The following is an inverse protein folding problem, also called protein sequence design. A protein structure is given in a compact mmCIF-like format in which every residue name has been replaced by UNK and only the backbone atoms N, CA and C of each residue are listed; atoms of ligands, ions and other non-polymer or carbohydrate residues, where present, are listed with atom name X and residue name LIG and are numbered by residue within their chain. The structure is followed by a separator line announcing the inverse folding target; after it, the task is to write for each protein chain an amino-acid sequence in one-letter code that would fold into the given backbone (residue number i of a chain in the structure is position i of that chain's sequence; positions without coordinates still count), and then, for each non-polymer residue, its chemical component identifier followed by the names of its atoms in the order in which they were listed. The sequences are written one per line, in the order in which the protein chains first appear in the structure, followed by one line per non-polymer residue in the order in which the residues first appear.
data_IF_734285445969
#
_entry.id   IF_734285445969
#
_cell.length_a   1.000
_cell.length_b   1.000
_cell.length_c   1.000
_cell.angle_alpha   90.00
_cell.angle_beta   90.00
_cell.angle_gamma   90.00
#
_symmetry.space_group_name_H-M   'P 1'
#
loop_
_entity.id
_entity.type
_entity.pdbx_description
1 polymer ?
#
# COMPACT_ATOMS: atom_id res chain seq x y z
N UNK A 1 1.47 2.72 39.77
CA UNK A 1 1.66 1.11 38.82
C UNK A 1 0.95 1.32 37.86
N UNK A 2 -0.59 0.72 38.07
CA UNK A 2 -1.21 0.80 36.74
C UNK A 2 -1.70 2.21 35.93
N UNK A 3 -1.79 3.10 36.51
CA UNK A 3 -2.24 4.06 36.07
C UNK A 3 -0.90 4.89 34.59
N UNK A 4 0.28 4.54 35.66
CA UNK A 4 1.40 4.93 34.68
C UNK A 4 1.93 4.10 33.78
N UNK A 5 1.67 2.69 33.67
CA UNK A 5 1.27 2.07 32.70
C UNK A 5 0.42 2.45 31.32
N UNK A 6 -0.97 2.48 31.97
CA UNK A 6 -2.33 3.34 31.22
C UNK A 6 -1.67 4.33 30.19
N UNK A 7 -1.11 5.70 30.90
CA UNK A 7 -0.53 7.04 30.44
C UNK A 7 0.65 6.02 29.56
N UNK A 8 1.85 5.37 29.39
CA UNK A 8 2.78 4.78 28.50
C UNK A 8 1.95 4.15 27.79
N UNK A 9 1.25 3.68 28.24
CA UNK A 9 0.61 2.79 26.45
C UNK A 9 0.16 3.26 25.37
N UNK A 10 -1.02 4.65 26.04
CA UNK A 10 -1.25 5.27 25.21
C UNK A 10 -0.33 6.32 24.44
N UNK A 11 0.24 6.70 25.36
CA UNK A 11 1.66 7.61 24.64
C UNK A 11 1.88 7.28 23.41
N UNK A 12 2.47 5.72 23.66
CA UNK A 12 2.64 4.88 22.49
C UNK A 12 2.55 4.75 21.38
N UNK A 13 0.35 4.27 21.22
CA UNK A 13 0.02 4.55 20.31
C UNK A 13 0.04 5.70 19.47
N UNK A 14 -0.35 6.74 20.00
CA UNK A 14 -0.32 7.91 19.88
C UNK A 14 0.69 8.35 18.69
N UNK A 15 2.21 8.27 19.23
CA UNK A 15 3.14 7.97 18.36
C UNK A 15 3.67 7.64 17.35
N UNK A 16 3.01 6.30 17.33
CA UNK A 16 3.09 5.28 15.73
C UNK A 16 1.87 5.47 14.80
N UNK A 17 1.01 6.43 14.90
CA UNK A 17 -0.05 6.81 14.16
C UNK A 17 0.30 8.61 13.50
N UNK A 18 1.24 9.19 13.86
CA UNK A 18 1.37 10.40 14.03
C UNK A 18 2.25 10.91 12.33
N UNK A 19 2.72 9.63 11.28
CA UNK A 19 2.98 9.54 10.04
C UNK A 19 1.84 9.20 9.26
N UNK A 20 1.09 8.56 9.29
CA UNK A 20 -0.10 7.71 9.02
C UNK A 20 -0.90 8.28 8.13
N UNK A 21 -1.05 10.19 7.64
CA UNK A 21 -1.42 10.40 6.99
C UNK A 21 -0.56 11.78 6.08
N UNK A 22 0.45 11.78 6.08
CA UNK A 22 1.90 12.02 5.26
C UNK A 22 1.86 11.67 3.52
N UNK A 23 0.98 10.77 3.33
CA UNK A 23 1.28 10.26 1.91
C UNK A 23 0.11 11.37 1.29
N UNK A 24 0.33 11.17 -0.31
CA UNK A 24 -0.30 12.17 -0.93
C UNK A 24 -1.12 10.72 -1.93
N UNK A 25 -2.73 11.30 -1.87
CA UNK A 25 -3.53 10.72 -2.65
C UNK A 25 -2.96 10.60 -4.04
N UNK A 26 -3.05 9.23 -5.05
CA UNK A 26 -2.52 8.46 -5.88
C UNK A 26 -2.93 9.93 -7.11
N UNK A 27 -3.69 10.89 -7.35
CA UNK A 27 -4.06 11.53 -8.20
C UNK A 27 -3.31 13.28 -7.79
N UNK A 28 -2.80 13.23 -6.96
CA UNK A 28 -2.05 14.15 -6.43
C UNK A 28 -1.02 14.57 -6.62
N UNK A 29 0.08 13.20 -7.09
CA UNK A 29 1.26 13.07 -7.73
C UNK A 29 1.63 13.48 -9.47
N UNK A 30 0.82 14.62 -9.38
CA UNK A 30 1.22 15.52 -10.54
C UNK A 30 1.36 14.56 -12.28
N UNK A 31 2.85 14.76 -12.69
CA UNK A 31 2.75 13.91 -13.88
C UNK A 31 2.85 12.53 -13.78
N UNK A 32 3.06 11.84 -12.51
CA UNK A 32 2.67 10.27 -12.08
C UNK A 32 1.70 10.04 -11.74
N UNK A 33 0.33 11.16 -11.90
CA UNK A 33 -0.93 10.41 -12.23
C UNK A 33 -1.46 10.39 -13.13
N UNK A 34 -0.80 10.82 -14.04
CA UNK A 34 -1.15 9.93 -15.63
C UNK A 34 -1.43 9.07 -15.71
N UNK A 35 -2.58 8.58 -16.64
CA UNK A 35 -2.75 7.48 -16.77
C UNK A 35 -2.03 6.59 -17.84
N UNK A 36 -1.00 7.24 -18.53
CA UNK A 36 0.22 7.11 -19.32
C UNK A 36 1.17 6.74 -18.35
N UNK A 37 1.47 7.05 -16.96
CA UNK A 37 2.15 6.37 -16.21
C UNK A 37 1.84 5.42 -14.89
N UNK A 38 1.10 4.59 -15.89
CA UNK A 38 0.23 3.84 -14.86
C UNK A 38 1.11 2.41 -14.79
N UNK A 39 0.98 1.96 -13.88
CA UNK A 39 2.39 0.88 -13.67
C UNK A 39 1.69 -0.39 -14.48
N UNK A 40 0.60 -0.13 -14.87
CA UNK A 40 -0.79 -1.27 -15.27
C UNK A 40 -1.45 -1.13 -16.71
N UNK A 41 -1.13 -1.15 -17.86
CA UNK A 41 -1.79 -0.70 -18.88
C UNK A 41 -3.23 -1.58 -18.62
N UNK A 42 -2.86 -2.77 -18.54
CA UNK A 42 -4.41 -3.72 -18.98
C UNK A 42 -4.42 -4.93 -17.86
N UNK A 43 -5.76 -4.82 -17.13
CA UNK A 43 -5.91 -5.46 -16.16
C UNK A 43 -6.24 -6.96 -16.22
N UNK A 44 -6.38 -7.01 -17.65
CA UNK A 44 -6.97 -8.56 -18.03
C UNK A 44 -5.61 -9.39 -18.29
N UNK A 45 -4.75 -8.59 -18.87
CA UNK A 45 -3.06 -9.03 -18.67
C UNK A 45 -2.65 -9.42 -17.69
N UNK A 46 -2.62 -8.09 -16.52
CA UNK A 46 -2.00 -8.40 -15.19
C UNK A 46 -2.54 -9.27 -14.48
N UNK A 47 -4.02 -9.47 -14.31
CA UNK A 47 -4.62 -10.82 -14.11
C UNK A 47 -3.91 -12.23 -14.22
N UNK A 48 -4.25 -12.31 -15.48
CA UNK A 48 -3.94 -13.52 -16.35
C UNK A 48 -2.27 -13.49 -15.90
N UNK A 49 -1.37 -12.87 -15.71
CA UNK A 49 0.17 -12.66 -15.39
C UNK A 49 0.22 -13.62 -13.57
N UNK A 50 -0.31 -12.58 -13.19
CA UNK A 50 -0.95 -12.82 -11.20
C UNK A 50 -1.17 -14.61 -10.83
N UNK A 51 -1.83 -14.85 -11.93
CA UNK A 51 -2.70 -16.03 -11.99
C UNK A 51 -1.39 -17.04 -12.43
N UNK A 52 -0.80 -16.67 -13.63
CA UNK A 52 0.46 -17.77 -13.83
C UNK A 52 1.80 -17.56 -12.13
N UNK A 53 1.90 -16.48 -12.01
CA UNK A 53 3.12 -16.32 -11.20
C UNK A 53 2.70 -16.54 -9.67
N UNK A 54 1.22 -16.69 -9.26
CA UNK A 54 1.11 -17.52 -7.88
C UNK A 54 0.96 -19.11 -7.87
N UNK A 55 0.10 -19.39 -9.23
CA UNK A 55 0.68 -20.99 -9.47
C UNK A 55 1.74 -21.43 -9.89
N UNK A 56 2.97 -21.30 -10.26
CA UNK A 56 4.61 -21.77 -10.76
C UNK A 56 4.74 -21.51 -9.74
N UNK A 57 5.57 -20.01 -9.18
CA UNK A 57 6.05 -19.89 -8.17
C UNK A 57 6.21 -20.17 -6.92
N UNK A 58 4.71 -20.39 -6.38
CA UNK A 58 4.06 -20.49 -5.20
C UNK A 58 4.53 -18.96 -4.36
N UNK A 59 4.42 -17.92 -5.09
CA UNK A 59 4.30 -16.68 -4.69
C UNK A 59 3.61 -16.39 -3.97
N UNK A 60 3.22 -15.67 -2.92
CA UNK A 60 2.48 -14.62 -1.99
C UNK A 60 2.42 -13.24 -1.96
N UNK A 61 1.45 -12.85 -1.91
CA UNK A 61 1.29 -11.29 -1.76
C UNK A 61 1.61 -10.52 -3.41
N UNK A 62 0.82 -10.00 -3.88
CA UNK A 62 0.15 -9.27 -5.34
C UNK A 62 1.81 -7.86 -5.66
N UNK A 63 1.44 -8.08 -6.88
CA UNK A 63 2.23 -6.61 -7.72
C UNK A 63 2.02 -5.26 -6.74
N UNK A 64 2.27 -4.93 -5.87
CA UNK A 64 1.98 -3.77 -5.37
C UNK A 64 2.78 -2.75 -4.42
N UNK A 65 3.70 -2.21 -5.43
CA UNK A 65 4.53 -1.13 -4.79
C UNK A 65 4.69 0.19 -6.34
N UNK A 66 4.17 0.71 -6.64
CA UNK A 66 4.33 1.70 -7.39
C UNK A 66 4.04 2.47 -8.12
N UNK A 67 2.19 1.93 -8.62
CA UNK A 67 1.27 2.76 -9.31
C UNK A 67 -0.27 3.09 -8.78
N UNK A 68 -0.74 4.11 -8.87
CA UNK A 68 -1.79 4.33 -8.94
C UNK A 68 -3.46 4.19 -7.79
N UNK A 69 -2.70 3.31 -7.11
CA UNK A 69 -3.84 2.50 -6.24
C UNK A 69 -3.47 2.63 -4.81
N UNK A 70 -4.75 1.87 -4.17
CA UNK A 70 -4.21 1.74 -2.62
C UNK A 70 -3.40 0.56 -1.92
N UNK A 71 -3.06 0.16 -2.90
CA UNK A 71 -1.65 -0.56 -2.93
C UNK A 71 -1.71 -1.51 -1.56
N UNK A 72 -3.51 -2.49 -1.12
CA UNK A 72 -3.97 -3.24 -0.35
C UNK A 72 -4.04 -4.67 -1.77
N UNK A 73 -2.61 -5.48 -0.54
CA UNK A 73 -3.39 -7.27 -0.93
C UNK A 73 -4.53 -7.36 -0.01
#
# INVERSE_FOLDING_TARGET
MRRFSLILLLTTVFALSACSTLGVEPWQRDTLARDEMQLLTDPVEAGLDDHIYFSKEASSGGRGFGGGGCGCN
#
